data_IF_645181309011
#
_entry.id   IF_645181309011
#
_cell.length_a   1.000
_cell.length_b   1.000
_cell.length_c   1.000
_cell.angle_alpha   90.00
_cell.angle_beta   90.00
_cell.angle_gamma   90.00
#
_symmetry.space_group_name_H-M   'P 1'
#
loop_
_entity.id
_entity.type
_entity.pdbx_description
1 polymer ?
#
# COMPACT_ATOMS: atom_id res chain seq x y z
N UNK A 1 1.90 -22.29 -5.86
CA UNK A 1 1.79 -23.47 -4.93
C UNK A 1 1.95 -24.97 -5.08
N UNK A 2 2.14 -25.91 -4.57
CA UNK A 2 2.98 -27.36 -4.60
C UNK A 2 1.48 -28.06 -3.71
N UNK A 3 0.36 -28.61 -4.47
CA UNK A 3 -0.36 -29.73 -3.20
C UNK A 3 -0.40 -31.00 -3.74
N UNK A 4 0.26 -32.28 -3.36
CA UNK A 4 0.53 -33.16 -3.62
C UNK A 4 1.09 -33.17 -5.14
N UNK A 5 2.56 -33.01 -5.08
CA UNK A 5 3.36 -32.13 -6.65
C UNK A 5 2.84 -31.48 -7.31
N UNK A 6 1.85 -31.14 -7.36
CA UNK A 6 0.50 -30.38 -8.47
C UNK A 6 1.14 -28.69 -8.32
N UNK A 7 1.74 -28.40 -9.41
CA UNK A 7 1.77 -26.67 -9.69
C UNK A 7 0.61 -26.04 -9.69
N UNK A 8 -0.70 -26.00 -8.59
CA UNK A 8 -1.46 -25.31 -8.69
C UNK A 8 -2.11 -24.12 -9.73
N UNK A 9 -0.53 -23.58 -9.43
CA UNK A 9 -0.87 -21.95 -10.19
C UNK A 9 -0.59 -22.17 -12.55
N UNK A 10 0.43 -23.73 -12.25
CA UNK A 10 0.48 -24.14 -13.70
C UNK A 10 -0.82 -25.00 -14.33
N UNK A 11 -1.37 -25.46 -13.52
CA UNK A 11 -2.59 -26.35 -13.58
C UNK A 11 -4.35 -25.44 -13.90
N UNK A 12 -4.44 -23.77 -13.14
CA UNK A 12 -5.29 -23.37 -13.48
C UNK A 12 -4.97 -22.27 -14.63
N UNK A 13 -3.55 -22.00 -15.24
CA UNK A 13 -3.21 -21.67 -16.28
C UNK A 13 -3.22 -22.39 -17.79
N UNK A 14 -2.90 -23.81 -17.06
CA UNK A 14 -3.42 -24.94 -18.62
C UNK A 14 -5.01 -25.13 -18.43
N UNK A 15 -5.77 -24.52 -17.43
CA UNK A 15 -7.25 -25.20 -17.68
C UNK A 15 -7.86 -24.05 -18.15
N UNK A 16 -7.58 -22.50 -18.18
CA UNK A 16 -7.55 -21.66 -19.02
C UNK A 16 -7.40 -21.87 -19.84
N UNK A 17 -6.28 -22.39 -20.77
CA UNK A 17 -6.16 -22.52 -22.38
C UNK A 17 -6.96 -23.33 -22.78
N UNK A 18 -7.22 -24.16 -22.32
CA UNK A 18 -7.76 -25.48 -23.00
C UNK A 18 -9.38 -25.09 -22.75
N UNK A 19 -10.24 -24.18 -22.09
CA UNK A 19 -11.20 -23.25 -21.97
C UNK A 19 -11.76 -22.58 -23.22
N UNK A 20 -9.89 -21.96 -23.29
CA UNK A 20 -10.18 -21.15 -24.65
C UNK A 20 -10.00 -21.89 -26.30
N UNK A 21 -9.22 -22.88 -26.00
CA UNK A 21 -9.52 -23.80 -27.02
C UNK A 21 -10.91 -24.72 -27.79
N UNK A 22 -11.56 -24.84 -27.11
CA UNK A 22 -12.19 -25.70 -26.54
C UNK A 22 -14.01 -24.50 -27.78
N UNK A 23 -14.20 -25.33 -28.63
CA UNK A 23 -15.08 -25.01 -29.68
C UNK A 23 -16.18 -25.14 -29.45
N UNK A 24 -16.79 -26.37 -28.69
CA UNK A 24 -18.07 -26.78 -28.64
C UNK A 24 -18.70 -26.73 -27.38
N UNK A 25 -17.89 -25.32 -26.27
CA UNK A 25 -18.98 -25.31 -25.24
C UNK A 25 -19.96 -24.34 -25.36
N UNK A 26 -21.00 -24.50 -24.71
CA UNK A 26 -22.23 -23.51 -24.46
C UNK A 26 -21.84 -22.68 -23.97
N UNK A 27 -22.04 -21.12 -23.94
CA UNK A 27 -21.59 -20.14 -23.48
C UNK A 27 -22.10 -19.79 -21.75
N UNK A 28 -23.13 -21.00 -21.80
CA UNK A 28 -23.36 -20.42 -20.15
C UNK A 28 -22.35 -21.38 -19.43
N UNK A 29 -22.26 -22.55 -19.91
CA UNK A 29 -20.81 -23.58 -19.25
C UNK A 29 -19.58 -22.96 -19.14
N UNK A 30 -19.12 -21.90 -20.04
CA UNK A 30 -17.64 -21.31 -20.30
C UNK A 30 -17.87 -20.40 -19.10
N UNK A 31 -18.88 -19.60 -18.83
CA UNK A 31 -19.43 -18.58 -18.01
C UNK A 31 -19.06 -18.60 -16.91
N UNK A 32 -19.68 -20.39 -16.51
CA UNK A 32 -19.41 -20.67 -15.11
C UNK A 32 -18.61 -21.43 -14.71
N UNK A 33 -17.61 -21.83 -15.82
CA UNK A 33 -16.34 -22.28 -15.40
C UNK A 33 -15.54 -21.55 -15.19
N UNK A 34 -15.72 -20.21 -15.99
CA UNK A 34 -14.46 -18.98 -15.77
C UNK A 34 -14.82 -18.40 -14.36
N UNK A 35 -16.16 -18.32 -13.90
CA UNK A 35 -16.22 -17.64 -12.19
C UNK A 35 -15.80 -18.47 -11.39
N UNK A 36 -15.46 -20.15 -11.58
CA UNK A 36 -15.52 -21.31 -10.81
C UNK A 36 -13.75 -21.03 -10.65
N UNK A 37 -13.15 -20.76 -11.85
CA UNK A 37 -11.20 -20.73 -11.74
C UNK A 37 -11.10 -19.20 -11.15
N UNK A 38 -11.92 -18.00 -11.54
CA UNK A 38 -11.71 -16.85 -10.33
C UNK A 38 -11.84 -16.97 -9.73
N UNK A 39 -12.68 -17.64 -8.65
CA UNK A 39 -13.21 -17.78 -7.24
C UNK A 39 -11.88 -18.70 -6.85
N UNK A 40 -11.65 -19.26 -7.09
CA UNK A 40 -9.96 -20.79 -6.94
C UNK A 40 -8.89 -19.22 -7.14
N UNK A 41 -8.45 -18.82 -7.72
CA UNK A 41 -7.53 -18.10 -7.75
C UNK A 41 -7.53 -16.85 -6.80
N UNK A 42 -8.60 -16.54 -6.57
CA UNK A 42 -9.12 -15.52 -5.38
C UNK A 42 -8.93 -16.13 -4.03
N UNK A 43 -9.30 -17.38 -3.87
CA UNK A 43 -9.16 -18.47 -2.51
C UNK A 43 -7.05 -18.48 -2.72
N UNK A 44 -6.78 -18.62 -3.74
CA UNK A 44 -5.44 -19.75 -3.34
C UNK A 44 -4.57 -18.09 -3.75
N UNK A 45 -4.85 -16.62 -3.88
CA UNK A 45 -4.31 -15.83 -3.32
C UNK A 45 -4.49 -15.58 -1.78
N UNK A 46 -5.51 -15.62 -1.29
CA UNK A 46 -5.99 -15.40 0.21
C UNK A 46 -4.87 -16.58 1.05
N UNK A 47 -4.78 -17.85 0.53
CA UNK A 47 -3.92 -19.01 1.36
C UNK A 47 -2.54 -18.93 1.20
N UNK A 48 -2.06 -18.19 -0.11
CA UNK A 48 -0.97 -18.37 -0.12
C UNK A 48 -0.20 -16.60 0.47
N UNK A 49 -0.86 -15.35 0.42
CA UNK A 49 -0.34 -14.54 0.41
C UNK A 49 -0.39 -14.53 2.29
N UNK A 50 1.26 -14.19 2.95
CA UNK A 50 0.98 -14.35 4.59
C UNK A 50 2.34 -12.46 4.94
N UNK A 51 2.63 -12.40 5.53
CA UNK A 51 3.13 -11.31 5.87
C UNK A 51 4.37 -10.93 4.76
N UNK A 52 5.36 -11.88 4.65
CA UNK A 52 6.18 -11.80 3.90
C UNK A 52 6.21 -11.26 1.80
N UNK A 53 5.67 -12.25 1.66
CA UNK A 53 4.70 -11.74 0.29
C UNK A 53 3.65 -10.79 0.03
N UNK A 54 2.78 -10.64 1.09
CA UNK A 54 1.76 -9.69 0.82
C UNK A 54 2.09 -8.47 0.34
N UNK A 55 3.22 -7.86 0.28
CA UNK A 55 4.24 -6.58 0.16
C UNK A 55 3.08 -5.42 0.95
N UNK A 56 2.47 -6.07 1.82
CA UNK A 56 1.60 -5.34 2.92
C UNK A 56 2.69 -4.93 4.03
N UNK A 57 3.37 -3.45 4.32
CA UNK A 57 4.34 -3.66 5.53
C UNK A 57 3.63 -3.84 6.85
N UNK A 58 4.56 -4.35 7.74
CA UNK A 58 3.77 -5.01 8.93
C UNK A 58 3.54 -3.88 10.12
N UNK A 59 3.53 -2.65 9.25
CA UNK A 59 2.87 -1.19 10.26
C UNK A 59 1.85 -1.49 9.95
N UNK A 60 0.80 -1.77 8.72
CA UNK A 60 -0.46 -1.57 7.92
C UNK A 60 -1.37 -2.83 8.63
N UNK A 61 -0.76 -3.83 9.69
CA UNK A 61 -1.24 -4.85 10.30
C UNK A 61 -2.19 -4.32 11.80
N UNK A 62 -3.48 -3.87 11.77
CA UNK A 62 -4.21 -3.50 12.80
C UNK A 62 -4.08 -4.46 14.64
N UNK A 63 -3.69 -5.35 14.02
CA UNK A 63 -3.74 -6.56 15.32
C UNK A 63 -2.53 -6.67 15.52
N UNK A 64 -1.10 -5.89 14.99
CA UNK A 64 0.19 -6.21 15.08
C UNK A 64 0.19 -5.56 16.74
N UNK A 65 1.01 -6.73 17.72
CA UNK A 65 1.67 -6.34 18.50
C UNK A 65 2.98 -5.62 18.63
N UNK A 66 2.63 -3.54 19.05
CA UNK A 66 4.17 -3.33 18.95
C UNK A 66 5.06 -3.52 20.14
N UNK A 67 6.32 -3.90 20.20
CA UNK A 67 7.13 -4.19 21.03
C UNK A 67 7.48 -2.90 21.22
N UNK A 68 7.62 -2.47 22.30
CA UNK A 68 8.29 -1.00 22.86
C UNK A 68 9.94 -1.63 22.78
N UNK A 69 10.41 -1.42 21.72
CA UNK A 69 11.78 -1.51 22.09
C UNK A 69 12.40 -0.32 22.55
N UNK A 70 13.57 -0.58 23.41
CA UNK A 70 14.22 0.15 24.78
C UNK A 70 15.30 0.84 23.36
N UNK A 71 14.82 2.08 23.51
CA UNK A 71 15.93 3.27 22.62
C UNK A 71 17.31 3.02 23.11
N UNK A 72 17.92 2.84 21.41
CA UNK A 72 19.29 2.28 21.78
C UNK A 72 20.23 3.92 21.95
N UNK A 73 20.94 3.43 22.92
CA UNK A 73 21.85 5.24 23.32
C UNK A 73 22.99 4.81 21.74
N UNK A 74 22.80 4.15 21.00
CA UNK A 74 23.58 4.17 19.40
C UNK A 74 23.14 4.79 18.82
N UNK A 75 23.71 6.29 18.32
CA UNK A 75 23.49 7.02 17.05
C UNK A 75 23.20 6.02 16.14
N UNK A 76 21.77 6.73 15.42
CA UNK A 76 21.28 5.86 14.11
C UNK A 76 22.43 5.87 12.96
N UNK A 77 22.74 5.29 12.79
CA UNK A 77 23.95 5.24 11.33
C UNK A 77 24.11 6.27 10.70
N UNK A 78 24.56 7.80 11.36
CA UNK A 78 24.90 8.79 10.23
C UNK A 78 26.55 8.49 9.54
N UNK A 79 26.05 8.70 8.56
CA UNK A 79 27.70 9.28 7.20
C UNK A 79 28.74 9.64 8.07
N UNK A 80 29.85 9.68 8.67
CA UNK A 80 30.83 10.00 9.72
C UNK A 80 30.82 11.57 8.93
N UNK A 81 31.51 12.73 9.22
CA UNK A 81 31.20 13.69 8.67
C UNK A 81 30.16 14.27 7.79
N UNK A 82 29.40 13.61 7.34
CA UNK A 82 27.91 14.52 6.85
C UNK A 82 26.77 14.78 7.87
N UNK A 83 26.99 16.68 7.64
CA UNK A 83 25.82 16.90 8.77
C UNK A 83 24.76 16.64 7.45
N UNK A 84 23.80 15.91 8.09
CA UNK A 84 22.61 15.33 7.67
C UNK A 84 21.60 17.12 7.62
N UNK A 85 21.68 17.86 6.66
CA UNK A 85 20.17 18.88 6.87
C UNK A 85 18.97 18.57 6.35
N UNK A 86 17.92 18.39 6.87
CA UNK A 86 16.92 18.22 6.80
C UNK A 86 16.17 19.43 6.56
N UNK A 87 15.70 19.67 5.67
CA UNK A 87 14.65 21.22 4.55
C UNK A 87 14.45 21.24 6.08
N UNK A 88 14.37 22.68 6.08
CA UNK A 88 14.20 23.46 7.00
C UNK A 88 12.96 23.96 6.92
N UNK A 89 11.68 23.81 8.02
CA UNK A 89 10.34 24.56 7.60
C UNK A 89 10.53 25.84 7.17
N UNK A 90 10.12 26.72 5.91
CA UNK A 90 9.96 27.72 5.81
C UNK A 90 8.81 28.63 6.66
N UNK A 91 9.35 29.84 7.08
CA UNK A 91 8.06 30.32 8.38
C UNK A 91 7.22 30.98 7.31
N UNK A 92 7.10 31.34 6.11
CA UNK A 92 6.21 32.20 5.24
C UNK A 92 5.33 31.07 4.36
N UNK A 93 3.88 31.05 4.41
CA UNK A 93 3.23 30.10 3.71
C UNK A 93 2.51 30.35 2.71
N UNK A 94 3.16 30.06 1.37
CA UNK A 94 3.03 30.68 -0.44
C UNK A 94 1.30 30.37 -0.25
N UNK A 95 0.60 29.56 0.23
CA UNK A 95 -1.00 29.18 0.69
C UNK A 95 -1.42 29.04 1.86
N UNK A 96 -2.54 29.83 2.43
CA UNK A 96 -2.86 29.61 3.53
C UNK A 96 -4.87 29.64 3.26
N UNK A 97 -5.19 28.34 3.64
CA UNK A 97 -6.82 28.45 3.72
C UNK A 97 -7.38 28.07 4.98
N UNK A 98 -8.77 29.44 4.95
CA UNK A 98 -8.86 29.36 6.21
C UNK A 98 -10.18 28.47 6.27
N UNK A 99 -10.15 27.32 7.13
CA UNK A 99 -11.71 26.54 7.12
C UNK A 99 -12.67 26.73 7.99
N UNK A 100 -13.50 27.50 7.55
CA UNK A 100 -14.82 27.84 8.53
C UNK A 100 -15.82 27.12 8.57
N UNK A 101 -16.10 26.65 9.64
CA UNK A 101 -17.10 25.86 10.42
C UNK A 101 -18.20 26.30 10.98
N UNK A 102 -19.28 26.16 10.44
CA UNK A 102 -20.87 26.22 11.06
C UNK A 102 -20.79 25.79 12.63
N UNK A 103 -20.53 26.84 13.43
CA UNK A 103 -20.29 26.11 15.03
C UNK A 103 -22.42 25.22 15.01
N UNK A 104 -23.15 25.60 14.55
CA UNK A 104 -24.57 25.06 14.45
C UNK A 104 -24.49 22.98 14.00
N UNK A 105 -23.23 22.88 13.56
CA UNK A 105 -23.27 21.94 12.70
C UNK A 105 -22.38 20.79 13.46
N UNK A 106 -21.77 21.22 14.90
CA UNK A 106 -21.21 20.65 15.40
C UNK A 106 -21.82 19.72 16.67
N UNK A 107 -21.57 18.45 17.38
CA UNK A 107 -21.95 17.53 18.45
C UNK A 107 -22.08 19.01 19.60
N UNK A 108 -23.31 18.42 20.63
CA UNK A 108 -23.65 19.37 21.82
C UNK A 108 -21.82 18.86 22.57
N UNK A 109 -21.05 19.83 23.18
CA UNK A 109 -20.28 20.27 23.65
C UNK A 109 -19.50 21.35 23.79
N UNK A 110 -18.07 21.48 24.23
CA UNK A 110 -17.39 22.87 24.61
C UNK A 110 -15.99 22.56 23.59
N UNK A 111 -16.38 23.55 22.42
CA UNK A 111 -15.78 23.75 21.12
C UNK A 111 -14.62 24.85 21.49
N UNK A 112 -13.34 24.41 21.13
CA UNK A 112 -12.28 25.23 20.95
C UNK A 112 -11.75 25.34 19.74
N UNK A 113 -10.77 26.43 18.93
CA UNK A 113 -10.62 27.00 17.45
C UNK A 113 -9.46 26.01 17.84
N UNK A 114 -8.83 25.48 17.01
CA UNK A 114 -7.76 24.56 16.64
C UNK A 114 -6.77 25.24 16.19
N UNK A 115 -5.35 25.25 16.51
CA UNK A 115 -4.30 25.31 15.51
C UNK A 115 -3.58 25.18 14.22
N UNK A 116 -3.26 26.02 13.58
CA UNK A 116 -2.90 25.93 11.91
C UNK A 116 -2.14 24.29 11.66
N UNK A 117 -2.31 23.82 10.51
CA UNK A 117 -2.15 22.28 10.19
C UNK A 117 -0.70 22.92 9.27
N UNK A 118 0.39 22.78 9.21
CA UNK A 118 0.97 23.28 7.99
C UNK A 118 2.04 21.77 7.52
N UNK A 119 1.62 22.37 6.26
CA UNK A 119 2.70 21.20 4.92
C UNK A 119 3.74 21.64 4.25
N UNK A 120 4.47 21.48 3.94
CA UNK A 120 5.54 22.19 2.83
C UNK A 120 5.77 20.79 2.16
N UNK A 121 5.71 21.81 0.75
CA UNK A 121 5.76 20.63 -0.86
C UNK A 121 7.06 21.27 -1.50
N UNK A 122 7.76 20.48 -2.08
CA UNK A 122 8.83 20.79 -3.17
C UNK A 122 8.28 19.93 -4.31
N UNK A 123 8.56 20.67 -5.12
CA UNK A 123 8.78 20.10 -6.31
C UNK A 123 10.11 20.47 -6.87
N UNK A 124 10.71 18.94 -6.91
CA UNK A 124 12.08 18.40 -7.13
C UNK A 124 12.32 17.87 -8.75
N UNK A 125 12.77 18.76 -9.49
CA UNK A 125 12.85 18.22 -10.55
C UNK A 125 14.78 17.72 -11.26
N UNK A 126 14.95 16.62 -11.12
CA UNK A 126 16.40 15.89 -11.37
C UNK A 126 16.29 15.53 -13.23
N UNK A 127 17.43 15.86 -13.76
CA UNK A 127 17.41 15.33 -14.91
C UNK A 127 19.20 15.11 -14.57
N UNK A 128 19.20 14.05 -15.40
CA UNK A 128 20.56 13.72 -15.63
C UNK A 128 21.10 14.10 -16.99
N UNK A 129 22.39 14.44 -16.85
CA UNK A 129 23.40 15.27 -18.22
C UNK A 129 24.24 13.98 -18.01
N UNK A 130 24.79 13.28 -19.33
CA UNK A 130 25.94 12.58 -19.81
C UNK A 130 26.97 13.09 -20.55
N UNK A 131 27.50 13.14 -20.06
CA UNK A 131 29.38 14.27 -20.49
C UNK A 131 29.93 12.90 -21.22
N UNK A 132 30.50 12.98 -22.38
CA UNK A 132 31.21 12.44 -23.11
C UNK A 132 32.71 12.32 -22.66
#
# INVERSE_FOLDING_TARGET
>A
MKIDFIDVDSAISHAKQLLETERDISPALKSVLEVILFLITVLLNRVTLNSKNSSKPPASDPNRKKSNRKQSDKHSSRQKSHVGTTVQKIDDSDEIEIITIDRRSLPKGQHTEDCFETCQVFDINISRVETE
#
